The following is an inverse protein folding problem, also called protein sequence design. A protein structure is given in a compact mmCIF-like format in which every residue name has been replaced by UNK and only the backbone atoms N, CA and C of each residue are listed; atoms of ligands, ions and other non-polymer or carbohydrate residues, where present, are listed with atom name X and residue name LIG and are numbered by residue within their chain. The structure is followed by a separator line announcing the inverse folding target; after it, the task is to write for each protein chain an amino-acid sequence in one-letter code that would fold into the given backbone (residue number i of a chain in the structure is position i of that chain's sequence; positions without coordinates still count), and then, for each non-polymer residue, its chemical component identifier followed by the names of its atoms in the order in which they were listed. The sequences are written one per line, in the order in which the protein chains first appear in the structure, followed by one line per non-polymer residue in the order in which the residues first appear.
data_IF_622037639425
#
_entry.id   IF_622037639425
#
_cell.length_a   1.000
_cell.length_b   1.000
_cell.length_c   1.000
_cell.angle_alpha   90.00
_cell.angle_beta   90.00
_cell.angle_gamma   90.00
#
_symmetry.space_group_name_H-M   'P 1'
#
loop_
_entity.id
_entity.type
_entity.pdbx_description
1 polymer ?
#
# COMPACT_ATOMS: atom_id res chain seq x y z
N UNK A 1 7.29 -18.76 -32.17
CA UNK A 1 8.46 -18.53 -31.28
C UNK A 1 7.77 -18.28 -29.62
N UNK A 2 6.53 -18.22 -29.07
CA UNK A 2 6.22 -17.15 -28.42
C UNK A 2 6.01 -17.79 -26.74
N UNK A 3 6.53 -18.74 -26.65
CA UNK A 3 6.34 -19.34 -25.14
C UNK A 3 7.74 -18.93 -24.10
N UNK A 4 8.33 -18.42 -24.73
CA UNK A 4 9.78 -17.63 -23.77
C UNK A 4 9.72 -16.37 -23.51
N UNK A 5 8.69 -15.16 -24.45
CA UNK A 5 8.49 -13.79 -23.75
C UNK A 5 7.28 -13.94 -22.86
N UNK A 6 6.84 -14.77 -23.19
CA UNK A 6 5.63 -14.83 -21.81
C UNK A 6 5.63 -15.26 -21.08
N UNK A 7 6.87 -16.02 -20.74
CA UNK A 7 7.30 -16.31 -19.42
C UNK A 7 8.26 -15.92 -18.19
N UNK A 8 9.14 -14.64 -19.37
CA UNK A 8 9.85 -13.85 -18.99
C UNK A 8 8.89 -12.63 -18.58
N UNK A 9 7.64 -12.17 -19.05
CA UNK A 9 7.11 -11.03 -18.71
C UNK A 9 6.25 -11.69 -17.27
N UNK A 10 5.54 -12.46 -17.31
CA UNK A 10 4.85 -13.50 -16.04
C UNK A 10 5.93 -13.27 -14.58
N UNK A 11 7.57 -13.24 -14.98
CA UNK A 11 8.11 -13.09 -13.92
C UNK A 11 8.29 -11.87 -13.83
N UNK A 12 8.35 -10.40 -14.91
CA UNK A 12 8.50 -9.70 -14.26
C UNK A 12 7.06 -8.93 -13.05
N UNK A 13 6.28 -9.42 -13.52
CA UNK A 13 4.73 -8.99 -13.38
C UNK A 13 4.72 -9.39 -11.62
N UNK A 14 4.98 -10.96 -11.54
CA UNK A 14 4.74 -11.43 -10.12
C UNK A 14 6.36 -10.75 -9.04
N UNK A 15 7.27 -10.02 -9.78
CA UNK A 15 8.40 -9.57 -9.31
C UNK A 15 7.81 -8.37 -9.18
N UNK A 16 7.03 -7.40 -10.20
CA UNK A 16 6.27 -6.12 -9.72
C UNK A 16 5.63 -6.41 -8.48
N UNK A 17 4.59 -7.16 -8.41
CA UNK A 17 3.64 -7.56 -7.63
C UNK A 17 4.04 -7.61 -5.88
N UNK A 18 5.12 -8.56 -6.17
CA UNK A 18 5.89 -8.39 -4.86
C UNK A 18 6.51 -6.74 -4.48
N UNK A 19 7.23 -6.20 -4.79
CA UNK A 19 7.63 -5.32 -4.66
C UNK A 19 6.60 -4.06 -4.17
N UNK A 20 5.23 -3.94 -4.68
CA UNK A 20 4.41 -3.22 -4.45
C UNK A 20 3.68 -3.71 -3.32
N UNK A 21 3.68 -4.94 -2.34
CA UNK A 21 3.20 -5.43 -1.78
C UNK A 21 3.89 -5.09 -0.43
N UNK A 22 5.67 -5.22 -0.93
CA UNK A 22 6.66 -4.77 -0.01
C UNK A 22 6.49 -3.40 0.58
N UNK A 23 6.73 -2.38 -0.96
CA UNK A 23 6.36 -0.95 -0.69
C UNK A 23 5.13 -0.30 0.67
N UNK A 24 4.35 -1.01 0.18
CA UNK A 24 2.71 -0.50 0.68
C UNK A 24 3.49 -0.95 2.58
N UNK A 25 3.89 -1.93 2.74
CA UNK A 25 3.57 -2.49 3.65
C UNK A 25 4.74 -1.50 4.44
N UNK A 26 6.01 -0.95 3.62
CA UNK A 26 6.71 0.17 4.32
C UNK A 26 6.74 1.00 4.47
N UNK A 27 5.25 1.91 3.73
CA UNK A 27 4.56 2.98 3.98
C UNK A 27 3.85 2.60 5.39
N UNK A 28 3.05 1.66 5.62
CA UNK A 28 2.38 0.90 7.09
C UNK A 28 3.36 1.42 8.17
N UNK A 29 4.16 0.51 8.17
CA UNK A 29 5.82 0.94 9.21
C UNK A 29 5.86 2.56 9.20
N UNK A 30 6.57 3.47 8.40
CA UNK A 30 6.30 4.76 8.37
C UNK A 30 5.49 5.48 8.90
N UNK A 31 3.81 5.39 8.82
CA UNK A 31 2.81 5.83 8.89
C UNK A 31 2.79 5.66 10.46
N UNK A 32 2.95 4.36 11.31
CA UNK A 32 2.93 4.06 12.79
C UNK A 32 4.44 4.85 13.44
N UNK A 33 5.20 4.80 13.15
CA UNK A 33 6.39 5.36 13.60
C UNK A 33 6.02 7.00 13.74
N UNK A 34 5.41 7.81 12.28
CA UNK A 34 4.97 9.12 12.51
C UNK A 34 4.12 9.25 13.12
N UNK A 35 2.84 8.19 13.70
CA UNK A 35 2.22 8.65 14.87
C UNK A 35 2.35 8.71 16.05
N UNK A 36 3.39 7.55 16.29
CA UNK A 36 4.10 7.63 17.45
C UNK A 36 5.11 8.98 17.80
N UNK A 37 5.25 9.40 16.84
CA UNK A 37 6.35 10.86 16.90
C UNK A 37 5.35 11.81 17.03
N UNK A 38 4.13 12.22 16.95
CA UNK A 38 3.02 12.73 16.95
C UNK A 38 2.46 12.54 18.19
N UNK A 39 2.19 11.73 18.73
CA UNK A 39 1.87 11.53 19.83
C UNK A 39 2.74 12.15 21.10
N UNK A 40 4.27 11.49 20.71
CA UNK A 40 4.90 12.29 21.87
C UNK A 40 5.34 13.73 21.63
N UNK A 41 5.31 14.02 20.64
CA UNK A 41 5.65 15.78 20.75
C UNK A 41 4.17 16.33 21.10
N UNK A 42 2.60 15.88 21.06
CA UNK A 42 1.50 16.37 21.43
C UNK A 42 1.78 16.27 23.05
N UNK A 43 2.18 15.20 23.56
CA UNK A 43 1.81 15.04 25.27
C UNK A 43 2.17 15.74 25.90
N UNK A 44 3.48 16.41 25.41
CA UNK A 44 3.97 17.92 26.26
C UNK A 44 3.33 19.26 26.39
N UNK A 45 2.08 19.21 25.78
CA UNK A 45 1.33 20.52 25.58
C UNK A 45 0.23 20.30 26.32
N UNK A 46 -0.18 19.00 27.49
CA UNK A 46 -1.53 19.25 28.41
C UNK A 46 -1.77 20.47 29.45
N UNK A 47 -2.22 21.34 29.05
CA UNK A 47 -2.17 22.66 29.39
C UNK A 47 -3.25 23.92 29.46
N UNK A 48 -2.38 24.46 28.06
CA UNK A 48 -3.34 25.40 27.47
C UNK A 48 -3.49 25.22 26.10
N UNK A 49 -3.26 24.14 25.13
CA UNK A 49 -3.41 23.98 23.91
C UNK A 49 -4.34 22.72 23.31
N UNK A 50 -5.31 22.38 24.25
CA UNK A 50 -6.07 21.44 24.37
C UNK A 50 -7.16 21.63 23.08
N UNK A 51 -7.67 22.51 23.07
CA UNK A 51 -8.14 22.35 21.93
C UNK A 51 -7.24 22.36 20.30
N UNK A 52 -6.16 22.84 20.22
CA UNK A 52 -5.60 23.29 19.08
C UNK A 52 -4.60 21.85 18.83
N UNK A 53 -4.67 20.45 19.97
CA UNK A 53 -4.13 19.96 20.36
C UNK A 53 -5.25 18.29 19.58
N UNK A 54 -6.03 18.38 20.11
CA UNK A 54 -7.56 18.04 19.16
C UNK A 54 -7.47 17.67 17.79
N UNK A 55 -7.59 19.27 17.21
CA UNK A 55 -7.65 19.40 16.11
C UNK A 55 -6.46 19.03 15.02
N UNK A 56 -5.23 19.35 15.99
CA UNK A 56 -4.69 18.22 15.33
C UNK A 56 -4.28 17.04 15.45
N UNK A 57 -4.40 16.43 16.01
CA UNK A 57 -4.86 14.97 16.72
C UNK A 57 -5.85 14.54 15.26
N UNK A 58 -7.02 15.12 15.62
CA UNK A 58 -8.28 14.77 14.23
C UNK A 58 -7.64 15.13 12.91
N UNK A 59 -6.97 15.53 12.31
CA UNK A 59 -6.11 16.03 11.19
C UNK A 59 -5.26 14.93 11.11
N UNK A 60 -4.22 14.83 11.82
CA UNK A 60 -3.53 13.55 11.98
C UNK A 60 -4.73 11.90 11.69
N UNK A 61 -5.06 11.61 12.19
CA UNK A 61 -5.98 10.50 12.24
C UNK A 61 -6.58 10.83 11.30
N UNK A 62 -7.06 10.94 10.59
CA UNK A 62 -7.88 11.82 9.30
C UNK A 62 -6.80 11.39 8.18
N UNK A 63 -5.71 12.05 8.01
CA UNK A 63 -4.84 11.47 7.00
C UNK A 63 -4.00 10.53 7.29
N UNK A 64 -3.92 10.01 8.22
CA UNK A 64 -3.46 8.48 8.37
C UNK A 64 -4.69 7.57 7.76
N UNK A 65 -5.82 7.78 7.89
CA UNK A 65 -6.91 6.83 7.61
C UNK A 65 -6.79 7.12 5.95
N UNK A 66 -7.08 7.91 5.62
CA UNK A 66 -6.86 8.32 3.83
C UNK A 66 -5.36 7.75 3.31
N UNK A 67 -4.32 7.33 4.03
CA UNK A 67 -3.09 7.06 3.49
C UNK A 67 -3.27 5.43 3.59
N UNK A 68 -4.05 4.98 4.67
CA UNK A 68 -3.96 3.17 4.66
C UNK A 68 -5.26 2.78 3.56
N UNK A 69 -6.40 3.94 3.47
CA UNK A 69 -7.32 3.40 2.67
C UNK A 69 -6.36 3.65 0.68
N UNK A 70 -5.58 4.58 0.82
CA UNK A 70 -5.12 4.20 -0.42
C UNK A 70 -4.18 3.16 -0.66
N UNK A 71 -3.18 2.93 0.12
CA UNK A 71 -2.35 1.46 0.33
C UNK A 71 -3.01 0.33 -0.15
N UNK A 72 -4.37 0.25 0.41
CA UNK A 72 -5.03 -1.15 1.04
C UNK A 72 -5.65 -1.06 -0.78
N UNK A 73 -6.38 0.23 -1.30
CA UNK A 73 -6.58 0.05 -3.23
C UNK A 73 -5.37 -0.36 -4.02
N UNK A 74 -4.59 0.17 -3.41
CA UNK A 74 -3.16 -0.06 -4.62
C UNK A 74 -2.72 -1.40 -4.28
N UNK A 75 -2.83 -2.10 -2.77
CA UNK A 75 -2.56 -3.57 -2.62
C UNK A 75 -3.71 -4.38 -3.43
N UNK A 76 -5.38 -4.19 -3.28
CA UNK A 76 -5.82 -5.12 -3.95
C UNK A 76 -5.66 -4.18 -5.97
N UNK A 77 -5.79 -3.73 -6.17
CA UNK A 77 -5.01 -3.50 -7.73
C UNK A 77 -4.13 -4.10 -8.21
N UNK A 78 -2.81 -4.31 -7.79
CA UNK A 78 -1.86 -4.67 -7.52
C UNK A 78 -2.05 -6.60 -8.25
N UNK A 79 -2.70 -7.58 -7.09
CA UNK A 79 -3.55 -8.43 -6.75
C UNK A 79 -4.45 -8.57 -7.96
N UNK A 80 -5.46 -7.93 -8.26
CA UNK A 80 -6.39 -8.10 -9.40
C UNK A 80 -5.35 -8.25 -10.70
N UNK A 81 -4.77 -7.13 -10.89
CA UNK A 81 -3.73 -7.26 -12.02
C UNK A 81 -3.00 -8.72 -12.49
N UNK A 82 -2.30 -9.16 -11.47
CA UNK A 82 -1.91 -10.98 -11.21
C UNK A 82 -2.82 -11.52 -11.92
N UNK A 83 -4.07 -11.30 -11.11
CA UNK A 83 -4.92 -12.77 -11.43
C UNK A 83 -5.48 -12.74 -12.82
N UNK A 84 -6.36 -11.49 -13.14
CA UNK A 84 -5.76 -10.88 -14.46
C UNK A 84 -4.93 -11.55 -15.45
N UNK A 85 -4.08 -11.29 -15.13
CA UNK A 85 -2.77 -11.70 -15.95
C UNK A 85 -2.49 -13.22 -15.95
N UNK A 86 -2.46 -13.91 -14.92
CA UNK A 86 -2.51 -15.43 -14.72
C UNK A 86 -3.64 -15.96 -15.87
N UNK A 87 -5.08 -15.52 -15.42
CA UNK A 87 -5.94 -16.15 -16.26
C UNK A 87 -6.01 -15.86 -18.13
N UNK A 88 -5.77 -14.43 -18.37
CA UNK A 88 -5.17 -14.34 -19.60
C UNK A 88 -4.33 -15.38 -20.33
N UNK A 89 -2.91 -15.50 -19.31
CA UNK A 89 -2.36 -16.67 -19.84
C UNK A 89 -2.88 -17.96 -19.91
N UNK A 90 -3.84 -18.67 -19.01
CA UNK A 90 -4.00 -19.86 -18.95
C UNK A 90 -4.50 -19.98 -20.20
N UNK A 91 -5.74 -18.87 -20.53
CA UNK A 91 -6.72 -18.92 -21.95
C UNK A 91 -6.26 -19.03 -23.22
N UNK A 92 -4.81 -18.72 -23.11
CA UNK A 92 -3.62 -18.58 -24.18
C UNK A 92 -3.33 -19.92 -24.12
N UNK A 93 -2.84 -20.64 -23.23
CA UNK A 93 -1.95 -21.72 -23.76
C UNK A 93 -2.99 -22.86 -23.46
N UNK A 94 -4.23 -22.69 -23.28
CA UNK A 94 -5.50 -23.34 -23.69
C UNK A 94 -5.77 -22.99 -25.31
N UNK A 95 -5.08 -22.29 -26.08
CA UNK A 95 -5.47 -22.33 -27.46
C UNK A 95 -4.75 -22.75 -28.79
N UNK A 96 -3.84 -23.20 -28.02
CA UNK A 96 -2.03 -23.68 -28.78
C UNK A 96 -1.95 -25.63 -28.30
#
# INVERSE_FOLDING_TARGET
MSGGEVKVSFGELASAAGSISSSAQQVQQQLEDLKQQVVKVMGSYEGAAAAAYQQKQNQWDTSAADLQSVLSAIGIAVRDAGEAYQAAENANTNRW
#
